data_IF_009542843259
#
_entry.id   IF_009542843259
#
_cell.length_a   1.000
_cell.length_b   1.000
_cell.length_c   1.000
_cell.angle_alpha   90.00
_cell.angle_beta   90.00
_cell.angle_gamma   90.00
#
_symmetry.space_group_name_H-M   'P 1'
#
loop_
_entity.id
_entity.type
_entity.pdbx_description
1 polymer ?
#
# COMPACT_ATOMS: atom_id res chain seq x y z
N UNK A 1 -11.73 9.96 17.23
CA UNK A 1 -11.50 10.99 16.32
C UNK A 1 -11.46 10.31 14.82
N UNK A 2 -11.98 10.75 14.44
CA UNK A 2 -11.60 10.34 13.00
C UNK A 2 -11.15 11.49 12.47
N UNK A 3 -9.58 11.17 11.83
CA UNK A 3 -8.58 11.60 12.04
C UNK A 3 -8.63 13.24 10.61
N UNK A 4 -9.65 12.42 9.38
CA UNK A 4 -9.66 13.05 7.95
C UNK A 4 -10.06 14.20 8.30
N UNK A 5 -10.87 15.24 9.40
CA UNK A 5 -11.53 16.12 9.20
C UNK A 5 -10.19 17.42 10.02
N UNK A 6 -9.18 16.85 10.03
CA UNK A 6 -8.00 17.25 11.04
C UNK A 6 -6.76 17.86 9.64
N UNK A 7 -6.74 16.84 8.64
CA UNK A 7 -5.98 16.67 7.30
C UNK A 7 -6.48 17.42 5.95
N UNK A 8 -6.07 18.36 5.75
CA UNK A 8 -6.54 18.88 4.46
C UNK A 8 -5.54 18.00 3.42
N UNK A 9 -6.24 17.00 2.41
CA UNK A 9 -5.69 16.01 1.67
C UNK A 9 -5.46 17.04 -0.23
N UNK A 10 -3.98 16.67 -0.34
CA UNK A 10 -3.92 17.13 -1.54
C UNK A 10 -3.49 15.95 -2.66
N UNK A 11 -4.54 15.67 -4.04
CA UNK A 11 -4.51 14.77 -4.73
C UNK A 11 -3.35 15.26 -5.72
N UNK A 12 -2.26 14.71 -6.73
CA UNK A 12 -1.59 14.42 -7.52
C UNK A 12 -1.87 13.50 -8.79
N UNK A 13 -2.07 14.40 -9.85
CA UNK A 13 -2.16 13.38 -11.49
C UNK A 13 -0.20 12.50 -11.45
N UNK A 14 -0.83 11.23 -11.10
CA UNK A 14 0.68 10.51 -10.88
C UNK A 14 0.95 10.03 -12.37
N UNK A 15 -0.01 9.86 -13.47
CA UNK A 15 -0.07 9.69 -14.91
C UNK A 15 -0.76 10.02 -15.68
N UNK A 16 -0.73 11.14 -17.03
CA UNK A 16 0.68 10.52 -17.43
C UNK A 16 1.59 11.93 -17.24
N UNK A 17 1.19 12.67 -16.50
CA UNK A 17 2.18 14.13 -15.76
C UNK A 17 2.69 13.79 -14.78
N UNK A 18 2.87 12.92 -13.71
CA UNK A 18 3.92 12.80 -12.82
C UNK A 18 3.99 14.02 -12.28
N UNK A 19 2.72 14.59 -11.97
CA UNK A 19 2.91 15.75 -11.12
C UNK A 19 4.17 16.13 -9.89
N UNK A 20 3.66 14.70 -9.04
CA UNK A 20 5.00 14.28 -7.71
C UNK A 20 6.18 14.76 -8.13
N UNK A 21 6.36 14.61 -9.53
CA UNK A 21 7.93 14.70 -10.14
C UNK A 21 8.40 15.88 -10.59
N UNK A 22 7.44 16.98 -10.15
CA UNK A 22 7.41 18.63 -10.83
C UNK A 22 7.49 19.59 -9.32
N UNK A 23 8.21 20.27 -9.69
CA UNK A 23 7.68 21.79 -8.90
C UNK A 23 6.28 21.90 -8.56
N UNK A 24 5.99 22.61 -7.55
CA UNK A 24 6.66 22.47 -5.84
C UNK A 24 6.87 21.14 -5.53
N UNK A 25 6.04 20.19 -5.82
CA UNK A 25 5.95 18.95 -5.14
C UNK A 25 7.94 18.27 -4.41
N UNK A 26 8.44 18.46 -5.74
CA UNK A 26 9.94 18.50 -5.31
C UNK A 26 10.81 19.01 -4.13
N UNK A 27 10.40 20.41 -4.00
CA UNK A 27 10.31 21.31 -2.75
C UNK A 27 10.40 20.62 -1.52
N UNK A 28 9.35 19.89 -1.24
CA UNK A 28 8.47 19.11 0.03
C UNK A 28 9.09 17.59 -0.14
N UNK A 29 9.50 17.25 -1.12
CA UNK A 29 10.37 15.52 -1.38
C UNK A 29 10.90 15.46 -2.33
N UNK A 30 11.78 15.79 -2.21
CA UNK A 30 13.40 16.01 -3.36
C UNK A 30 13.00 14.05 -4.26
N UNK A 31 12.47 13.21 -3.75
CA UNK A 31 12.33 11.58 -4.14
C UNK A 31 11.59 12.08 -5.04
N UNK A 32 10.44 13.20 -5.14
CA UNK A 32 9.04 12.73 -6.13
C UNK A 32 8.64 12.17 -5.85
N UNK A 33 7.91 11.44 -4.71
CA UNK A 33 7.32 10.25 -3.96
C UNK A 33 6.22 10.29 -3.71
N UNK A 34 4.77 9.90 -3.30
CA UNK A 34 3.69 10.07 -2.46
C UNK A 34 3.28 8.75 -1.23
N UNK A 35 3.13 9.21 -0.04
CA UNK A 35 2.60 10.13 0.34
C UNK A 35 3.61 11.25 1.07
N UNK A 36 3.42 12.41 1.18
CA UNK A 36 4.23 13.35 1.88
C UNK A 36 3.23 14.06 2.93
N UNK A 37 3.91 14.54 4.06
CA UNK A 37 2.57 15.11 5.13
C UNK A 37 3.36 16.66 5.43
N UNK A 38 2.98 17.42 5.42
CA UNK A 38 2.86 18.81 5.59
C UNK A 38 3.15 19.00 7.13
N UNK A 39 3.96 19.22 8.07
CA UNK A 39 3.47 19.28 9.99
C UNK A 39 3.01 21.38 9.83
N UNK A 40 2.68 21.18 11.08
CA UNK A 40 2.20 22.54 10.96
C UNK A 40 3.48 23.54 11.57
N UNK A 41 4.43 23.13 11.58
CA UNK A 41 6.00 23.77 11.91
C UNK A 41 6.43 24.26 10.23
N UNK A 42 6.03 24.10 9.15
CA UNK A 42 5.68 23.96 7.94
C UNK A 42 7.46 22.85 7.77
N UNK A 43 7.50 21.65 8.45
CA UNK A 43 8.33 21.19 8.26
C UNK A 43 7.84 19.85 7.13
N UNK A 44 8.50 18.91 6.93
CA UNK A 44 7.56 18.07 6.19
C UNK A 44 8.07 16.40 6.07
N UNK A 45 7.55 15.38 6.36
CA UNK A 45 7.51 14.18 6.75
C UNK A 45 7.08 12.98 5.34
N UNK A 46 7.90 12.22 4.87
CA UNK A 46 7.58 11.78 3.85
C UNK A 46 8.17 9.93 4.41
N UNK A 47 7.58 9.01 3.63
CA UNK A 47 7.95 7.59 3.54
C UNK A 47 6.65 7.02 4.61
N UNK A 48 5.56 6.40 4.26
CA UNK A 48 4.32 5.70 4.77
C UNK A 48 4.45 5.49 6.20
N UNK A 49 5.34 4.62 6.56
CA UNK A 49 5.77 3.74 7.38
C UNK A 49 6.45 5.16 8.68
N UNK A 50 7.23 6.36 8.27
CA UNK A 50 7.59 7.28 8.87
C UNK A 50 6.11 8.24 9.58
N UNK A 51 5.17 8.39 8.66
CA UNK A 51 3.97 9.07 9.02
C UNK A 51 2.93 8.48 9.51
N UNK A 52 3.17 7.14 9.63
CA UNK A 52 1.77 6.15 10.23
C UNK A 52 2.51 6.49 11.94
N UNK A 53 4.21 6.13 11.68
CA UNK A 53 4.25 6.26 13.64
C UNK A 53 4.27 7.62 13.87
N UNK A 54 4.51 8.74 13.37
CA UNK A 54 4.11 10.12 13.77
C UNK A 54 2.89 10.66 14.15
N UNK A 55 1.28 10.09 13.11
CA UNK A 55 0.35 10.06 13.56
C UNK A 55 0.14 9.57 14.82
N UNK A 56 0.55 7.98 15.21
CA UNK A 56 0.41 6.91 15.73
C UNK A 56 0.60 7.43 17.42
N UNK A 57 2.06 8.16 17.16
CA UNK A 57 2.60 8.75 18.19
C UNK A 57 1.83 9.87 18.91
N UNK A 58 1.51 10.92 17.82
CA UNK A 58 1.22 12.25 18.08
C UNK A 58 -0.39 12.66 18.65
N UNK A 59 -1.62 11.30 18.04
CA UNK A 59 -3.05 11.59 18.64
C UNK A 59 -3.12 10.49 19.84
N UNK A 60 -3.98 10.54 20.76
CA UNK A 60 -4.26 9.74 21.77
C UNK A 60 -5.37 8.96 21.02
N UNK A 61 -4.93 7.35 21.63
CA UNK A 61 -6.31 6.99 21.31
C UNK A 61 -5.88 5.29 20.94
N UNK A 62 -6.10 4.21 20.30
CA UNK A 62 -5.39 2.92 19.79
C UNK A 62 -4.20 3.15 19.15
N UNK A 63 -3.14 2.94 19.72
CA UNK A 63 -1.76 2.63 19.15
C UNK A 63 -2.13 1.23 17.77
N UNK A 64 -2.08 1.61 16.57
CA UNK A 64 -1.90 0.80 15.37
C UNK A 64 -0.88 -0.08 15.36
N UNK A 65 0.56 0.56 15.72
CA UNK A 65 1.66 0.16 15.82
C UNK A 65 2.04 -0.86 17.21
N UNK A 66 1.18 -0.91 18.16
CA UNK A 66 1.26 -1.74 19.62
C UNK A 66 1.65 -0.64 20.59
N UNK A 67 1.19 -0.78 21.56
CA UNK A 67 1.38 -0.04 23.25
C UNK A 67 2.31 -0.39 23.39
N UNK A 68 3.20 -1.40 23.29
CA UNK A 68 4.61 -1.73 24.17
C UNK A 68 6.04 -2.07 23.45
N UNK A 69 6.58 -1.82 23.94
CA UNK A 69 8.10 -2.17 22.57
C UNK A 69 8.20 -3.69 22.35
N UNK A 70 7.86 -4.79 22.83
CA UNK A 70 7.76 -5.58 22.36
C UNK A 70 6.58 -5.81 20.91
N UNK A 71 5.36 -5.36 21.90
CA UNK A 71 4.18 -5.31 20.09
C UNK A 71 5.07 -4.49 18.84
N UNK A 72 5.24 -3.31 19.43
CA UNK A 72 6.03 -2.15 18.26
C UNK A 72 6.75 -2.82 17.43
N UNK A 73 7.85 -3.87 18.55
CA UNK A 73 8.90 -4.44 17.21
C UNK A 73 8.27 -5.47 16.31
N UNK A 74 7.70 -6.67 16.69
CA UNK A 74 6.86 -7.78 16.26
C UNK A 74 6.16 -6.93 14.93
N UNK A 75 5.11 -5.72 15.24
CA UNK A 75 4.37 -5.06 13.96
C UNK A 75 5.74 -4.07 12.96
N UNK A 76 6.50 -3.89 13.78
CA UNK A 76 7.75 -3.14 12.46
C UNK A 76 8.27 -4.06 11.69
N UNK A 77 8.62 -5.61 12.70
CA UNK A 77 9.17 -6.60 11.66
C UNK A 77 8.31 -7.43 10.97
N UNK A 78 6.92 -7.68 11.17
CA UNK A 78 6.18 -7.74 10.28
C UNK A 78 5.91 -6.76 8.96
N UNK A 79 5.53 -5.65 9.33
CA UNK A 79 5.25 -4.59 8.18
C UNK A 79 6.55 -4.48 7.32
N UNK A 80 7.79 -4.48 7.65
CA UNK A 80 8.90 -4.44 6.75
C UNK A 80 9.08 -6.12 6.08
N UNK A 81 8.94 -7.02 6.69
CA UNK A 81 9.03 -7.89 5.84
C UNK A 81 7.58 -7.98 4.77
N UNK A 82 6.55 -7.63 4.82
CA UNK A 82 5.13 -7.77 4.05
C UNK A 82 5.50 -6.31 3.14
N UNK A 83 6.44 -5.34 3.12
CA UNK A 83 6.42 -3.98 2.92
C UNK A 83 7.95 -4.64 1.49
N UNK A 84 8.97 -5.17 2.46
CA UNK A 84 10.25 -5.66 1.34
C UNK A 84 9.93 -6.34 -0.03
N UNK A 85 9.36 -7.87 0.85
CA UNK A 85 9.26 -8.71 0.00
C UNK A 85 8.03 -9.28 -0.58
N UNK A 86 7.11 -8.53 -0.28
CA UNK A 86 5.40 -8.66 -1.13
C UNK A 86 4.96 -7.88 -1.33
N UNK A 87 4.60 -6.59 -1.21
CA UNK A 87 4.47 -5.27 -1.92
C UNK A 87 5.53 -4.49 -3.06
N UNK A 88 6.76 -4.22 -2.08
CA UNK A 88 7.98 -3.97 -3.45
C UNK A 88 8.31 -4.47 -4.41
N UNK A 89 7.73 -5.94 -4.30
CA UNK A 89 7.88 -6.97 -5.03
C UNK A 89 6.85 -6.65 -6.27
N UNK A 90 5.82 -6.74 -5.62
CA UNK A 90 4.49 -6.56 -6.43
C UNK A 90 4.44 -5.07 -7.24
N UNK A 91 5.29 -4.00 -6.73
CA UNK A 91 5.66 -2.53 -7.10
C UNK A 91 6.49 -2.52 -8.10
N UNK A 92 7.23 -3.56 -7.93
CA UNK A 92 8.49 -3.84 -9.00
C UNK A 92 8.21 -4.49 -10.27
N UNK A 93 7.25 -4.95 -9.94
CA UNK A 93 6.97 -6.58 -11.14
C UNK A 93 5.56 -5.21 -12.00
N UNK A 94 4.88 -4.13 -11.58
CA UNK A 94 4.19 -3.51 -12.03
C UNK A 94 4.79 -2.24 -12.69
N UNK A 95 6.10 -1.87 -12.51
CA UNK A 95 6.89 -0.92 -13.07
C UNK A 95 8.04 -1.21 -14.18
N UNK A 96 7.99 -2.08 -13.88
CA UNK A 96 9.43 -3.06 -15.00
C UNK A 96 8.84 -4.15 -15.99
N UNK A 97 7.80 -4.78 -15.75
CA UNK A 97 7.00 -5.43 -16.94
C UNK A 97 6.52 -4.95 -17.73
N UNK A 98 5.67 -3.72 -17.67
CA UNK A 98 4.87 -3.33 -18.46
C UNK A 98 4.83 -1.68 -18.56
N UNK A 99 5.87 -1.09 -18.03
CA UNK A 99 5.99 0.33 -17.85
C UNK A 99 4.67 0.80 -17.37
N UNK A 100 4.06 0.65 -15.74
CA UNK A 100 3.33 0.57 -15.20
C UNK A 100 2.44 2.27 -14.92
N UNK A 101 3.22 3.13 -15.02
CA UNK A 101 3.05 4.44 -15.07
C UNK A 101 3.17 5.34 -16.60
N UNK A 102 3.74 4.46 -17.42
CA UNK A 102 3.39 4.34 -18.70
C UNK A 102 4.82 4.78 -19.55
N UNK A 103 5.31 5.02 -20.36
CA UNK A 103 6.06 5.24 -21.80
C UNK A 103 7.13 6.02 -21.39
N UNK A 104 6.33 7.48 -21.03
CA UNK A 104 6.79 8.71 -20.36
C UNK A 104 7.84 8.73 -19.29
N UNK A 105 7.59 8.08 -18.33
CA UNK A 105 7.81 7.82 -16.78
C UNK A 105 9.18 6.99 -16.66
N UNK A 106 8.49 6.03 -17.16
CA UNK A 106 9.30 4.49 -17.27
C UNK A 106 9.69 4.06 -18.47
N UNK A 107 11.20 4.58 -18.81
CA UNK A 107 12.01 4.08 -20.07
C UNK A 107 12.30 3.04 -20.45
N UNK A 108 12.28 2.06 -19.28
CA UNK A 108 12.51 0.59 -19.51
C UNK A 108 12.06 -0.52 -18.88
N UNK A 109 12.05 -1.31 -19.71
CA UNK A 109 11.18 -3.04 -18.63
C UNK A 109 12.55 -4.02 -19.08
N UNK A 110 12.20 -4.66 -18.29
CA UNK A 110 12.78 -5.79 -17.35
C UNK A 110 11.85 -7.08 -17.11
N UNK A 111 11.23 -8.01 -18.67
CA UNK A 111 10.31 -8.66 -18.06
C UNK A 111 11.50 -9.96 -16.98
N UNK A 112 12.05 -10.28 -17.24
CA UNK A 112 12.75 -11.26 -16.47
C UNK A 112 12.83 -11.18 -14.69
N UNK A 113 13.34 -9.76 -14.32
CA UNK A 113 13.09 -8.94 -13.14
C UNK A 113 11.96 -9.05 -12.68
N UNK A 114 11.01 -8.75 -13.51
CA UNK A 114 9.45 -8.81 -12.99
C UNK A 114 9.37 -10.37 -12.55
N UNK A 115 8.98 -11.37 -13.65
CA UNK A 115 8.98 -12.35 -13.01
C UNK A 115 9.64 -13.18 -11.68
N UNK A 116 10.66 -12.69 -11.49
CA UNK A 116 11.58 -12.98 -10.16
C UNK A 116 10.50 -12.38 -9.36
N UNK A 117 10.76 -11.24 -9.61
CA UNK A 117 10.08 -10.50 -8.25
C UNK A 117 8.85 -10.97 -7.86
N UNK A 118 7.69 -11.70 -9.02
CA UNK A 118 6.50 -12.09 -9.04
C UNK A 118 6.64 -13.58 -8.03
N UNK A 119 7.27 -14.10 -8.35
CA UNK A 119 7.62 -16.08 -7.75
C UNK A 119 8.53 -15.32 -6.30
N UNK A 120 9.14 -14.26 -6.13
CA UNK A 120 9.33 -13.84 -4.44
C UNK A 120 8.44 -13.28 -4.12
N UNK A 121 7.21 -12.75 -4.48
CA UNK A 121 5.81 -12.20 -3.53
C UNK A 121 4.97 -13.33 -3.46
N UNK A 122 4.72 -14.20 -4.55
CA UNK A 122 4.32 -15.35 -4.30
C UNK A 122 4.92 -16.53 -2.91
N UNK A 123 5.97 -16.77 -2.87
CA UNK A 123 6.50 -17.48 -2.31
C UNK A 123 6.74 -17.10 -0.57
N UNK A 124 6.84 -15.66 -0.39
CA UNK A 124 6.84 -14.70 0.95
C UNK A 124 5.35 -14.54 1.64
N UNK A 125 4.54 -14.38 0.44
CA UNK A 125 2.80 -14.75 0.61
C UNK A 125 2.17 -15.80 1.16
N UNK A 126 2.98 -17.10 0.74
CA UNK A 126 2.91 -18.30 1.64
C UNK A 126 3.27 -18.62 2.41
N UNK A 127 4.30 -18.27 2.96
CA UNK A 127 5.04 -17.75 4.01
C UNK A 127 3.80 -16.96 5.17
N UNK A 128 3.72 -15.69 4.91
CA UNK A 128 2.27 -15.46 6.01
C UNK A 128 1.19 -16.16 5.83
N UNK A 129 0.54 -16.81 5.03
CA UNK A 129 -0.73 -17.09 4.84
C UNK A 129 -0.58 -18.64 5.91
N UNK A 130 0.62 -19.14 6.20
CA UNK A 130 0.97 -20.18 6.99
C UNK A 130 1.11 -19.56 8.39
N UNK A 131 1.53 -18.31 8.79
CA UNK A 131 1.57 -17.54 10.19
C UNK A 131 0.40 -17.30 10.18
N UNK A 132 -0.90 -17.11 9.56
CA UNK A 132 -2.44 -16.73 9.88
C UNK A 132 -3.19 -18.32 10.19
N UNK A 133 -2.47 -19.39 9.77
CA UNK A 133 -3.09 -20.74 9.60
C UNK A 133 -3.61 -21.27 11.00
N UNK A 134 -2.95 -20.64 12.61
CA UNK A 134 -3.27 -20.96 13.23
C UNK A 134 -4.78 -20.23 14.14
N UNK A 135 -5.60 -19.52 13.37
CA UNK A 135 -6.70 -18.98 13.20
C UNK A 135 -7.12 -17.73 13.67
N UNK A 136 -5.73 -17.08 14.02
CA UNK A 136 -5.71 -15.74 14.62
C UNK A 136 -6.37 -14.49 13.27
N UNK A 137 -6.77 -14.05 13.47
CA UNK A 137 -7.51 -12.98 12.62
C UNK A 137 -6.42 -11.63 12.00
N UNK A 138 -5.45 -11.29 12.99
CA UNK A 138 -4.77 -10.29 12.83
C UNK A 138 -2.99 -10.94 13.21
N UNK A 139 -2.08 -10.23 12.26
CA UNK A 139 -1.02 -10.49 11.88
C UNK A 139 -0.02 -10.87 13.70
N UNK A 140 -0.69 -9.98 14.59
CA UNK A 140 -0.02 -9.92 15.70
C UNK A 140 -1.07 -10.43 16.58
N UNK A 141 -2.32 -10.90 16.37
CA UNK A 141 -3.44 -11.31 17.05
C UNK A 141 -4.30 -10.30 17.70
N UNK A 142 -5.04 -10.40 18.50
CA UNK A 142 -6.00 -9.62 19.24
C UNK A 142 -7.28 -9.36 18.15
N UNK A 143 -7.49 -8.34 18.79
CA UNK A 143 -9.20 -7.93 18.37
C UNK A 143 -9.37 -7.20 17.45
N UNK A 144 -8.22 -6.42 16.62
CA UNK A 144 -8.51 -5.12 15.68
C UNK A 144 -7.24 -5.68 15.42
N UNK A 145 -6.46 -4.82 13.63
CA UNK A 145 -5.70 -4.48 12.88
C UNK A 145 -4.70 -3.64 13.61
N UNK A 146 -3.28 -4.53 13.13
CA UNK A 146 -2.31 -3.21 13.29
C UNK A 146 -1.72 -2.97 12.03
N UNK A 147 -0.77 -2.04 12.25
CA UNK A 147 -0.32 -1.39 10.72
C UNK A 147 0.19 -2.17 10.00
N UNK A 148 0.86 -3.61 10.27
CA UNK A 148 1.56 -4.53 8.90
C UNK A 148 0.20 -5.13 8.54
N UNK A 149 -1.17 -5.09 9.06
CA UNK A 149 -2.62 -5.57 8.56
C UNK A 149 -2.59 -5.03 7.27
N UNK A 150 -2.36 -3.28 8.12
CA UNK A 150 -2.60 -2.23 6.71
C UNK A 150 -1.91 -2.68 5.55
N UNK A 151 -0.81 -2.81 5.94
CA UNK A 151 0.31 -2.91 4.42
C UNK A 151 -0.13 -4.34 3.72
N UNK A 152 -0.02 -5.72 5.15
CA UNK A 152 -0.81 -6.27 4.28
C UNK A 152 -1.84 -6.36 2.94
N UNK A 153 -3.02 -5.78 3.64
CA UNK A 153 -4.46 -5.72 2.64
C UNK A 153 -3.90 -4.23 1.85
N UNK A 154 -3.03 -3.81 1.60
CA UNK A 154 -2.78 -2.90 1.06
C UNK A 154 -1.73 -3.69 -0.11
N UNK A 155 -1.23 -4.44 0.18
CA UNK A 155 -0.15 -5.26 -0.43
C UNK A 155 -1.37 -6.39 -1.72
N UNK A 156 -2.20 -6.96 -0.64
CA UNK A 156 -3.44 -7.74 -1.13
C UNK A 156 -3.81 -6.92 -2.76
N UNK A 157 -4.45 -5.87 -2.25
CA UNK A 157 -5.52 -4.71 -2.85
C UNK A 157 -4.23 -4.30 -4.29
N UNK A 158 -3.18 -4.09 -4.06
CA UNK A 158 -2.09 -3.99 -5.53
C UNK A 158 -1.63 -5.09 -5.91
N UNK A 159 -1.83 -6.42 -5.96
CA UNK A 159 -1.30 -7.52 -6.53
C UNK A 159 -2.91 -8.07 -7.67
N UNK A 160 -4.24 -7.35 -7.26
CA UNK A 160 -4.93 -7.27 -7.84
C UNK A 160 -5.01 -6.08 -9.24
N UNK A 161 -4.13 -5.23 -9.12
CA UNK A 161 -3.89 -4.51 -10.25
C UNK A 161 -4.14 -4.77 -12.07
N UNK A 162 -4.80 -4.58 -12.93
CA UNK A 162 -4.41 -4.99 -14.06
C UNK A 162 -3.67 -5.54 -14.82
N UNK A 163 -2.72 -4.72 -14.93
CA UNK A 163 -1.61 -4.73 -15.88
C UNK A 163 -0.44 -5.61 -14.89
N UNK A 164 -0.31 -6.16 -14.03
CA UNK A 164 -0.07 -7.40 -13.21
C UNK A 164 -0.79 -8.28 -12.05
N UNK A 165 -1.86 -8.53 -12.78
CA UNK A 165 -2.45 -9.47 -11.84
C UNK A 165 -1.84 -10.49 -10.87
N UNK A 166 -1.49 -10.78 -10.28
CA UNK A 166 -1.53 -12.13 -9.00
C UNK A 166 -2.08 -11.82 -8.08
N UNK A 167 -3.10 -12.07 -8.17
CA UNK A 167 -4.24 -11.52 -7.09
C UNK A 167 -3.42 -12.95 -5.78
N UNK A 168 -3.49 -12.30 -4.76
CA UNK A 168 -2.64 -13.03 -3.23
C UNK A 168 -4.20 -13.98 -2.76
N UNK A 169 -5.17 -13.25 -2.56
CA UNK A 169 -6.12 -13.59 -1.96
C UNK A 169 -7.17 -14.54 -2.99
N UNK A 170 -7.02 -14.94 -3.57
CA UNK A 170 -7.36 -15.73 -5.02
C UNK A 170 -6.42 -17.35 -4.51
N UNK A 171 -5.26 -16.70 -4.48
CA UNK A 171 -4.05 -18.27 -4.29
C UNK A 171 -3.88 -18.98 -2.57
N UNK A 172 -4.35 -17.43 -1.53
CA UNK A 172 -4.15 -17.81 -0.19
C UNK A 172 -5.12 -17.56 0.55
N UNK A 173 -5.76 -18.96 1.26
CA UNK A 173 -6.81 -19.08 2.54
C UNK A 173 -7.00 -17.76 3.35
N UNK A 174 -5.96 -17.61 4.20
CA UNK A 174 -5.82 -16.71 5.44
C UNK A 174 -5.78 -15.35 4.70
N UNK A 175 -5.11 -14.83 3.67
CA UNK A 175 -4.97 -13.89 2.95
C UNK A 175 -6.31 -13.24 2.59
N UNK A 176 -6.96 -13.98 2.11
CA UNK A 176 -8.66 -13.91 1.78
C UNK A 176 -9.14 -13.84 2.69
N UNK A 177 -8.94 -14.41 3.95
CA UNK A 177 -9.93 -14.05 5.06
C UNK A 177 -9.63 -12.37 5.84
N UNK A 178 -7.85 -11.99 6.00
CA UNK A 178 -7.79 -10.79 6.32
C UNK A 178 -8.29 -9.54 5.28
N UNK A 179 -8.34 -9.83 4.26
CA UNK A 179 -8.34 -9.06 2.94
C UNK A 179 -9.97 -9.04 3.53
N UNK A 180 -10.89 -9.75 3.53
CA UNK A 180 -12.48 -9.44 3.96
C UNK A 180 -12.94 -8.93 4.44
N UNK A 181 -12.21 -9.41 6.04
CA UNK A 181 -12.28 -8.68 7.70
C UNK A 181 -12.06 -7.34 7.33
N UNK A 182 -10.96 -6.84 6.35
CA UNK A 182 -10.73 -5.04 6.28
C UNK A 182 -11.85 -4.53 5.27
N UNK A 183 -12.49 -5.16 4.50
CA UNK A 183 -13.35 -4.33 3.40
C UNK A 183 -14.54 -4.53 4.23
N UNK A 184 -15.24 -5.50 5.31
CA UNK A 184 -16.11 -5.32 6.16
C UNK A 184 -16.03 -4.52 7.52
N UNK A 185 -14.72 -4.02 7.91
CA UNK A 185 -14.83 -3.02 8.61
C UNK A 185 -14.76 -1.61 8.03
N UNK A 186 -14.18 -1.28 6.73
CA UNK A 186 -14.34 -0.13 6.34
C UNK A 186 -15.63 0.41 5.77
N UNK A 187 -16.79 -0.63 5.38
CA UNK A 187 -18.00 -0.66 5.34
C UNK A 187 -18.63 0.08 6.29
N UNK A 188 -18.55 -0.63 7.78
CA UNK A 188 -19.15 -0.47 9.09
C UNK A 188 -18.45 1.48 9.43
N UNK A 189 -17.66 1.67 9.35
CA UNK A 189 -16.86 2.70 9.59
C UNK A 189 -17.25 3.70 8.90
N UNK A 190 -18.24 3.69 7.46
CA UNK A 190 -18.77 4.69 6.60
C UNK A 190 -17.28 4.54 5.52
N UNK A 191 -16.08 4.71 6.05
CA UNK A 191 -15.03 4.83 5.06
C UNK A 191 -15.28 4.05 3.86
N UNK A 192 -15.42 5.00 2.66
CA UNK A 192 -15.24 4.49 1.25
C UNK A 192 -16.25 4.60 0.36
N UNK A 193 -16.91 5.56 0.57
CA UNK A 193 -17.77 6.11 -0.66
C UNK A 193 -16.93 7.89 -1.69
N UNK A 194 -15.85 7.73 -1.05
CA UNK A 194 -15.04 8.87 -2.19
C UNK A 194 -13.99 8.08 -3.16
N UNK A 195 -14.34 7.13 -3.64
CA UNK A 195 -13.64 6.80 -5.18
C UNK A 195 -13.30 7.90 -5.99
N UNK A 196 -12.10 8.04 -6.26
CA UNK A 196 -11.37 9.01 -7.41
C UNK A 196 -11.78 8.49 -8.22
N UNK A 197 -12.53 9.07 -8.85
CA UNK A 197 -13.22 8.54 -10.48
C UNK A 197 -12.85 8.63 -11.80
N UNK A 198 -11.41 8.72 -11.75
CA UNK A 198 -10.63 9.55 -12.34
C UNK A 198 -9.68 8.66 -13.00
N UNK A 199 -8.76 7.57 -12.48
CA UNK A 199 -8.26 6.20 -12.96
C UNK A 199 -8.60 5.20 -13.88
N UNK A 200 -9.84 4.89 -13.43
CA UNK A 200 -10.28 3.77 -13.63
C UNK A 200 -11.27 3.85 -15.46
N UNK A 201 -11.59 4.50 -15.77
CA UNK A 201 -12.12 5.27 -16.97
C UNK A 201 -11.19 5.03 -18.10
N UNK A 202 -9.92 5.77 -17.93
CA UNK A 202 -8.97 6.14 -19.16
C UNK A 202 -8.32 4.70 -19.26
N UNK A 203 -8.24 4.17 -18.32
CA UNK A 203 -7.08 3.24 -18.45
C UNK A 203 -7.48 2.18 -19.13
N UNK A 204 -8.98 1.95 -19.07
CA UNK A 204 -9.79 0.43 -19.83
C UNK A 204 -9.90 1.01 -20.97
N UNK A 205 -9.62 2.19 -21.87
CA UNK A 205 -9.85 2.70 -22.84
C UNK A 205 -8.69 2.68 -23.46
N UNK A 206 -7.37 2.83 -23.29
CA UNK A 206 -5.67 2.60 -23.84
C UNK A 206 -5.52 1.10 -23.99
N UNK A 207 -6.00 0.64 -23.34
CA UNK A 207 -5.87 -1.32 -23.08
C UNK A 207 -7.10 -2.08 -24.38
N UNK A 208 -8.22 -1.10 -24.48
CA UNK A 208 -9.06 -1.43 -26.02
C UNK A 208 -8.41 -1.55 -27.08
N UNK A 209 -7.31 -0.29 -27.24
CA UNK A 209 -7.40 0.42 -28.76
C UNK A 209 -5.87 -0.36 -29.34
N UNK A 210 -5.08 -1.26 -28.61
CA UNK A 210 -3.81 -2.02 -28.89
C UNK A 210 -4.48 -3.41 -29.20
N UNK A 211 -5.70 -4.42 -29.11
CA UNK A 211 -6.10 -5.57 -29.72
C UNK A 211 -6.62 -5.98 -30.51
#
# INVERSE_FOLDING_TARGET
MDFRDQIEERVYDMTPVGEQRQWPHLKMNPWGETPTLELADGGYLAETAAIVRYLDISHPGRRIMGDGPLQQGLDAMWENRIWVHILYRIVTMFHVMHNGLGPKLELTTNRAWGEHCRKEALTHAGLIDRHLSDGREWMLGGDAPNFADITLATAIAFSKYPVNATPLDERFEHLDAIFSLFGSQQRRGGIGQNRPTGISREMNQATRRHQ
#
